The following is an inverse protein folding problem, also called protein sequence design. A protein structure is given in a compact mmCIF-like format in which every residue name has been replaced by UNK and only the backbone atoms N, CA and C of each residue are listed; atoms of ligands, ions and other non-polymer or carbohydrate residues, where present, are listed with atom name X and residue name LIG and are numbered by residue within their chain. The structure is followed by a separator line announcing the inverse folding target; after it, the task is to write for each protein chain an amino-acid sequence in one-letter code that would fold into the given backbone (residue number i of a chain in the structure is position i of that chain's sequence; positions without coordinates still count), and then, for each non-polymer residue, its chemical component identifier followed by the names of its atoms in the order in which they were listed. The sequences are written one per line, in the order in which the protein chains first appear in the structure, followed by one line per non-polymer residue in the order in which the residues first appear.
data_IF_171601814257
#
_entry.id   IF_171601814257
#
_cell.length_a   1.000
_cell.length_b   1.000
_cell.length_c   1.000
_cell.angle_alpha   90.00
_cell.angle_beta   90.00
_cell.angle_gamma   90.00
#
_symmetry.space_group_name_H-M   'P 1'
#
loop_
_entity.id
_entity.type
_entity.pdbx_description
1 polymer ?
#
# COMPACT_ATOMS: atom_id res chain seq x y z
N UNK A 1 -3.82 -20.47 -22.70
CA UNK A 1 -3.15 -19.26 -22.69
C UNK A 1 -1.99 -19.22 -21.70
N UNK A 2 -0.60 -18.67 -21.84
CA UNK A 2 0.12 -17.95 -20.80
C UNK A 2 0.50 -16.77 -21.22
N UNK A 3 0.68 -16.32 -19.43
CA UNK A 3 1.18 -14.39 -19.62
C UNK A 3 2.18 -14.52 -18.62
N UNK A 4 3.62 -14.11 -19.43
CA UNK A 4 4.52 -14.01 -18.90
C UNK A 4 5.34 -12.39 -18.90
N UNK A 5 5.35 -12.01 -17.56
CA UNK A 5 5.76 -10.31 -16.92
C UNK A 5 7.43 -10.27 -17.00
N UNK A 6 7.70 -9.53 -18.03
CA UNK A 6 9.33 -9.37 -18.25
C UNK A 6 9.48 -7.97 -17.45
N UNK A 7 9.64 -7.42 -16.24
CA UNK A 7 9.31 -6.21 -15.90
C UNK A 7 8.27 -5.09 -16.81
N UNK A 8 8.19 -4.21 -17.03
CA UNK A 8 7.05 -4.14 -17.56
C UNK A 8 6.92 -4.70 -19.22
N UNK A 9 6.99 -5.09 -19.50
CA UNK A 9 6.94 -5.70 -21.01
C UNK A 9 5.99 -7.23 -20.33
N UNK A 10 5.06 -7.65 -21.18
CA UNK A 10 4.04 -8.51 -21.06
C UNK A 10 3.68 -9.52 -22.00
N UNK A 11 4.25 -10.49 -22.14
CA UNK A 11 4.51 -11.47 -23.53
C UNK A 11 3.20 -12.22 -23.09
N UNK A 12 2.21 -12.57 -24.47
CA UNK A 12 0.91 -13.25 -24.24
C UNK A 12 1.25 -14.54 -25.23
N UNK A 13 1.18 -15.98 -24.65
CA UNK A 13 1.34 -16.71 -25.59
C UNK A 13 0.46 -17.70 -25.56
N UNK A 14 -0.04 -18.37 -26.69
CA UNK A 14 -0.97 -19.21 -26.97
C UNK A 14 -0.19 -20.99 -27.03
N UNK A 15 -0.48 -21.75 -25.99
CA UNK A 15 0.24 -23.18 -26.27
C UNK A 15 -0.98 -24.21 -26.49
N UNK A 16 -0.43 -24.82 -27.49
CA UNK A 16 -0.97 -25.57 -28.09
C UNK A 16 -1.30 -27.13 -27.37
N UNK A 17 -2.00 -27.62 -27.54
CA UNK A 17 -2.11 -29.05 -27.06
C UNK A 17 -1.60 -29.87 -27.66
N UNK A 18 -0.54 -31.22 -27.40
CA UNK A 18 0.37 -31.73 -27.69
C UNK A 18 -0.75 -32.65 -29.23
N UNK A 19 -0.44 -32.54 -29.91
CA UNK A 19 -1.20 -33.59 -31.41
C UNK A 19 -0.61 -35.15 -31.49
N UNK A 20 0.49 -35.78 -30.29
CA UNK A 20 1.02 -36.99 -30.29
C UNK A 20 0.86 -37.59 -28.97
N UNK A 21 0.70 -38.67 -28.86
CA UNK A 21 0.97 -39.17 -27.06
C UNK A 21 2.05 -38.99 -26.67
N UNK A 22 2.04 -39.11 -25.22
CA UNK A 22 3.34 -38.30 -24.14
C UNK A 22 4.77 -38.91 -24.08
N UNK A 23 4.66 -39.87 -24.62
CA UNK A 23 6.09 -40.41 -24.58
C UNK A 23 7.27 -39.64 -25.79
N UNK A 24 7.21 -38.20 -26.21
CA UNK A 24 8.23 -37.43 -26.67
C UNK A 24 7.62 -35.63 -27.16
N UNK A 25 6.39 -35.56 -27.19
CA UNK A 25 5.81 -33.91 -27.27
C UNK A 25 6.63 -32.98 -26.93
N UNK A 26 6.99 -32.08 -27.15
CA UNK A 26 7.51 -30.74 -26.44
C UNK A 26 6.40 -30.33 -25.98
N UNK A 27 5.33 -28.82 -25.54
CA UNK A 27 4.72 -28.67 -25.71
C UNK A 27 5.11 -27.02 -26.36
N UNK A 28 4.21 -26.72 -27.35
CA UNK A 28 4.70 -25.92 -28.52
C UNK A 28 3.42 -24.71 -28.16
N UNK A 29 4.65 -23.68 -27.42
CA UNK A 29 4.10 -22.38 -27.13
C UNK A 29 4.43 -21.51 -28.65
N UNK A 30 3.40 -20.66 -29.10
CA UNK A 30 3.54 -19.71 -29.84
C UNK A 30 3.37 -18.28 -29.24
N UNK A 31 3.75 -17.53 -29.63
CA UNK A 31 3.93 -16.13 -28.75
C UNK A 31 2.82 -15.16 -29.76
N UNK A 32 1.77 -15.36 -29.58
CA UNK A 32 0.40 -14.30 -30.25
C UNK A 32 1.14 -12.51 -30.07
N UNK A 33 1.75 -11.92 -28.48
CA UNK A 33 2.38 -10.82 -29.09
C UNK A 33 2.67 -9.93 -27.84
N UNK A 34 3.62 -9.43 -28.07
CA UNK A 34 3.99 -8.50 -26.80
C UNK A 34 3.38 -7.14 -26.21
N UNK A 35 3.27 -6.41 -24.98
CA UNK A 35 2.97 -5.18 -24.97
C UNK A 35 3.54 -4.44 -23.81
N UNK A 36 3.20 -3.29 -23.46
CA UNK A 36 3.76 -2.72 -22.27
C UNK A 36 2.74 -2.57 -21.57
N UNK A 37 2.93 -2.78 -20.27
CA UNK A 37 1.45 -2.74 -19.23
C UNK A 37 0.96 -1.09 -18.76
N UNK A 38 1.69 -0.16 -19.14
CA UNK A 38 1.24 1.33 -19.42
C UNK A 38 0.64 1.68 -21.05
N UNK A 39 0.97 1.03 -21.90
CA UNK A 39 0.33 1.31 -23.09
C UNK A 39 -0.86 0.22 -23.24
N UNK A 40 -1.53 0.82 -24.31
CA UNK A 40 -2.52 0.31 -24.75
C UNK A 40 -2.28 -1.14 -25.76
N UNK A 41 -2.98 -1.84 -25.35
CA UNK A 41 -2.84 -3.52 -25.70
C UNK A 41 -2.84 -3.53 -27.79
N UNK A 42 -1.90 -3.96 -28.04
CA UNK A 42 -2.22 -3.39 -29.73
C UNK A 42 -3.14 -4.31 -29.90
N UNK A 43 -4.35 -3.88 -30.86
CA UNK A 43 -5.20 -3.88 -31.78
C UNK A 43 -5.02 -5.90 -32.92
N UNK A 44 -3.93 -5.88 -33.23
CA UNK A 44 -3.46 -6.91 -33.96
C UNK A 44 -3.22 -8.37 -32.79
N UNK A 45 -2.96 -8.08 -31.93
CA UNK A 45 -2.77 -8.85 -30.36
C UNK A 45 -3.91 -9.39 -30.33
N UNK A 46 -4.76 -8.56 -30.20
CA UNK A 46 -6.40 -8.60 -29.36
C UNK A 46 -7.47 -9.25 -30.46
N UNK A 47 -6.98 -9.38 -32.09
CA UNK A 47 -7.21 -10.25 -33.16
C UNK A 47 -7.08 -11.27 -33.29
N UNK A 48 -5.86 -11.46 -32.91
CA UNK A 48 -5.20 -12.65 -32.73
C UNK A 48 -6.04 -14.16 -31.76
N UNK A 49 -6.14 -13.07 -30.61
CA UNK A 49 -6.69 -13.86 -29.61
C UNK A 49 -7.95 -15.07 -29.95
N UNK A 50 -8.18 -16.12 -29.31
CA UNK A 50 -10.21 -16.26 -29.34
C UNK A 50 -10.88 -15.85 -28.37
N UNK A 51 -11.84 -15.64 -28.24
CA UNK A 51 -12.80 -15.25 -27.52
C UNK A 51 -12.13 -15.68 -25.98
N UNK A 52 -11.90 -16.83 -25.66
CA UNK A 52 -11.88 -17.09 -24.32
C UNK A 52 -10.20 -16.78 -23.33
N UNK A 53 -9.30 -16.85 -24.67
CA UNK A 53 -7.86 -15.88 -24.83
C UNK A 53 -7.79 -14.59 -23.57
N UNK A 54 -9.25 -13.89 -24.67
CA UNK A 54 -9.54 -12.76 -24.64
C UNK A 54 -9.94 -12.26 -23.28
N UNK A 55 -11.05 -13.02 -22.48
CA UNK A 55 -11.35 -13.37 -20.77
C UNK A 55 -10.36 -13.44 -20.12
N UNK A 56 -9.31 -14.50 -20.72
CA UNK A 56 -8.48 -14.51 -19.64
C UNK A 56 -7.47 -13.43 -19.51
N UNK A 57 -7.08 -13.01 -20.59
CA UNK A 57 -5.65 -11.62 -20.77
C UNK A 57 -6.88 -10.63 -19.80
N UNK A 58 -8.38 -10.74 -20.40
CA UNK A 58 -8.79 -9.01 -19.25
C UNK A 58 -8.48 -9.42 -17.83
N UNK A 59 -9.08 -11.01 -17.03
CA UNK A 59 -9.05 -11.19 -15.94
C UNK A 59 -7.68 -11.05 -15.22
N UNK A 60 -6.35 -11.73 -16.17
CA UNK A 60 -4.96 -11.27 -15.97
C UNK A 60 -4.59 -10.05 -15.24
N UNK A 61 -4.98 -9.13 -16.74
CA UNK A 61 -5.10 -7.32 -16.57
C UNK A 61 -5.78 -6.92 -15.36
N UNK A 62 -6.59 -7.55 -14.29
CA UNK A 62 -7.71 -7.00 -13.61
C UNK A 62 -6.92 -7.04 -12.54
N UNK A 63 -6.04 -8.37 -11.99
CA UNK A 63 -5.37 -8.95 -11.47
C UNK A 63 -3.89 -7.96 -11.11
N UNK A 64 -3.30 -8.33 -12.30
CA UNK A 64 -2.12 -7.05 -12.92
C UNK A 64 -2.09 -5.46 -12.02
N UNK A 65 -3.29 -5.11 -12.55
CA UNK A 65 -3.24 -3.46 -11.47
C UNK A 65 -3.47 -3.56 -10.67
N UNK A 66 -4.33 -4.32 -9.79
CA UNK A 66 -4.38 -4.10 -8.58
C UNK A 66 -2.97 -4.68 -7.50
N UNK A 67 -2.26 -5.40 -8.46
CA UNK A 67 -1.04 -5.66 -8.11
C UNK A 67 -0.05 -4.81 -7.73
N UNK A 68 -0.50 -3.89 -9.11
CA UNK A 68 0.64 -2.59 -9.27
C UNK A 68 0.25 -1.48 -8.35
N UNK A 69 -1.37 -1.26 -8.28
CA UNK A 69 -1.51 -0.39 -7.47
C UNK A 69 -1.00 -0.17 -5.65
N UNK A 70 -0.95 -2.04 -5.15
CA UNK A 70 -0.38 -2.09 -3.90
C UNK A 70 1.21 -2.04 -4.41
N UNK A 71 1.65 -2.22 -5.27
CA UNK A 71 3.60 -1.78 -5.53
C UNK A 71 3.68 -0.53 -5.36
N UNK A 72 2.75 0.24 -6.21
CA UNK A 72 3.03 1.77 -5.65
C UNK A 72 2.82 2.23 -4.79
N UNK A 73 1.78 1.84 -4.40
CA UNK A 73 1.62 2.55 -2.77
C UNK A 73 2.52 2.34 -1.87
N UNK A 74 3.19 1.17 -1.64
CA UNK A 74 3.93 0.40 -0.70
C UNK A 74 5.33 1.78 -0.42
N UNK A 75 5.94 2.11 -1.49
CA UNK A 75 7.05 2.92 -0.82
C UNK A 75 6.35 4.58 -0.37
N UNK A 76 5.07 4.82 -0.84
CA UNK A 76 4.42 6.12 -0.39
C UNK A 76 4.09 6.18 1.26
N UNK A 77 3.62 4.45 1.19
CA UNK A 77 3.19 4.41 2.87
C UNK A 77 4.77 4.69 3.78
N UNK A 78 5.78 3.54 3.14
CA UNK A 78 6.31 3.87 4.05
C UNK A 78 7.60 5.34 4.16
N UNK A 79 7.50 6.14 3.01
CA UNK A 79 7.79 7.50 3.23
C UNK A 79 7.14 8.52 4.11
N UNK A 80 5.54 8.25 4.48
CA UNK A 80 4.81 9.04 4.75
C UNK A 80 5.18 9.54 6.37
N UNK A 81 5.66 8.56 7.53
CA UNK A 81 5.37 9.11 8.32
C UNK A 81 6.82 9.98 8.52
N UNK A 82 7.58 10.01 7.25
CA UNK A 82 8.60 11.63 7.45
C UNK A 82 7.88 12.83 6.65
N UNK A 83 7.37 12.41 5.94
CA UNK A 83 6.35 13.56 5.42
C UNK A 83 5.79 13.78 6.03
N UNK A 84 4.48 13.43 7.50
CA UNK A 84 4.15 13.56 8.14
C UNK A 84 4.53 14.91 9.35
N UNK A 85 5.81 14.15 9.83
CA UNK A 85 6.57 14.83 10.41
C UNK A 85 7.15 16.38 9.45
N UNK A 86 7.64 16.43 8.91
CA UNK A 86 7.75 17.79 7.63
C UNK A 86 6.85 18.44 7.65
N UNK A 87 5.69 17.86 7.17
CA UNK A 87 4.63 18.67 7.63
C UNK A 87 4.11 19.93 8.40
N UNK A 88 4.40 18.77 9.60
CA UNK A 88 4.43 19.14 11.24
C UNK A 88 5.48 20.49 11.69
N UNK A 89 6.70 20.24 10.78
CA UNK A 89 7.52 21.33 11.34
C UNK A 89 7.07 22.39 10.57
N UNK A 90 6.79 22.50 9.20
CA UNK A 90 6.17 23.38 8.37
C UNK A 90 5.18 23.99 8.99
N UNK A 91 4.44 23.37 9.76
CA UNK A 91 2.94 24.36 10.35
C UNK A 91 3.91 24.75 11.64
N UNK A 92 4.73 23.99 12.20
CA UNK A 92 5.37 24.81 13.33
C UNK A 92 5.51 26.58 13.13
N UNK A 93 6.66 26.33 12.30
CA UNK A 93 7.77 27.53 11.75
C UNK A 93 6.25 28.68 11.00
N UNK A 94 5.44 28.75 10.13
CA UNK A 94 4.60 29.22 9.38
C UNK A 94 2.86 29.08 9.66
N UNK A 95 2.44 28.75 10.98
CA UNK A 95 1.34 28.53 11.07
C UNK A 95 0.64 29.90 10.79
N UNK A 96 1.24 31.01 10.96
CA UNK A 96 0.64 32.09 11.00
C UNK A 96 0.50 32.65 9.66
N UNK A 97 1.28 32.24 8.63
CA UNK A 97 0.52 31.97 7.42
C UNK A 97 -0.48 31.76 6.69
N UNK A 98 -1.10 30.37 7.41
CA UNK A 98 -2.01 29.86 6.81
C UNK A 98 -3.33 29.96 7.04
N UNK A 99 -4.26 29.71 6.00
CA UNK A 99 -5.11 30.06 5.64
C UNK A 99 -6.22 29.28 6.50
N UNK A 100 -7.73 30.10 6.97
CA UNK A 100 -8.34 29.23 7.52
C UNK A 100 -8.49 28.19 6.42
N UNK A 101 -8.99 28.46 5.28
CA UNK A 101 -9.32 27.65 4.35
C UNK A 101 -8.64 26.35 3.96
N UNK A 102 -7.43 26.89 3.88
CA UNK A 102 -6.37 25.74 4.06
C UNK A 102 -6.17 24.60 5.04
N UNK A 103 -6.38 25.33 5.92
CA UNK A 103 -6.52 24.86 7.76
C UNK A 103 -7.81 23.61 7.62
N UNK A 104 -8.79 24.06 7.22
CA UNK A 104 -10.11 23.20 6.68
C UNK A 104 -10.08 21.89 5.82
N UNK A 105 -9.34 22.60 4.99
CA UNK A 105 -8.90 21.31 4.17
C UNK A 105 -7.55 20.12 5.08
N UNK A 106 -6.58 20.79 5.43
CA UNK A 106 -5.96 19.89 6.11
C UNK A 106 -6.30 18.99 7.08
N UNK A 107 -7.40 19.79 8.01
CA UNK A 107 -8.59 18.84 8.61
C UNK A 107 -9.55 17.48 8.11
N UNK A 108 -10.11 17.72 6.81
CA UNK A 108 -10.86 17.17 6.27
C UNK A 108 -9.58 15.96 5.31
N UNK A 109 -8.37 16.27 5.22
CA UNK A 109 -7.72 15.17 4.73
C UNK A 109 -6.88 14.45 5.92
N UNK A 110 -6.55 15.11 7.09
CA UNK A 110 -6.34 14.43 8.55
C UNK A 110 -7.45 12.73 9.04
N UNK A 111 -8.66 14.05 8.45
CA UNK A 111 -10.05 12.71 8.91
C UNK A 111 -10.20 11.60 8.45
N UNK A 112 -10.18 11.92 6.82
CA UNK A 112 -9.93 10.84 5.84
C UNK A 112 -8.58 10.16 6.03
N UNK A 113 -7.53 10.79 6.26
CA UNK A 113 -6.46 9.34 7.05
C UNK A 113 -6.78 8.41 8.23
N UNK A 114 -7.33 9.21 8.72
CA UNK A 114 -7.99 8.25 10.55
C UNK A 114 -8.83 7.60 9.98
N UNK A 115 -9.65 7.83 8.79
CA UNK A 115 -10.89 6.78 8.52
C UNK A 115 -10.24 5.59 7.75
N UNK A 116 -9.36 5.95 6.86
CA UNK A 116 -8.70 4.61 5.98
C UNK A 116 -7.62 3.89 6.95
N UNK A 117 -6.82 4.51 7.69
CA UNK A 117 -6.54 3.88 9.20
C UNK A 117 -7.30 2.56 9.93
N UNK A 118 -8.95 3.05 10.34
CA UNK A 118 -9.51 2.71 10.67
C UNK A 118 -10.29 1.39 10.45
N UNK A 119 -10.54 1.71 8.90
CA UNK A 119 -10.96 0.78 7.88
C UNK A 119 -9.79 -0.60 7.91
N UNK A 120 -8.69 -0.67 7.33
CA UNK A 120 -7.23 -0.89 7.43
C UNK A 120 -7.57 -1.56 8.92
N UNK A 121 -7.88 -1.51 9.92
CA UNK A 121 -7.25 -2.85 11.03
C UNK A 121 -6.49 -1.76 11.87
N UNK A 122 -6.29 -0.73 11.93
CA UNK A 122 -4.90 0.31 12.55
C UNK A 122 -6.20 1.48 13.58
N UNK A 123 -6.99 1.48 14.29
CA UNK A 123 -7.53 1.89 15.07
C UNK A 123 -6.78 3.02 15.58
N UNK A 124 -7.07 4.10 15.77
CA UNK A 124 -6.47 5.22 16.63
C UNK A 124 -5.83 4.79 17.90
N UNK A 125 -5.01 4.51 18.99
CA UNK A 125 -4.47 4.25 19.91
C UNK A 125 -5.22 4.60 20.73
N UNK A 126 -5.89 3.63 21.78
CA UNK A 126 -5.97 4.67 23.06
C UNK A 126 -4.85 5.50 23.58
N UNK A 127 -5.09 6.79 23.73
CA UNK A 127 -4.48 7.40 24.65
C UNK A 127 -4.42 6.89 25.97
N UNK A 128 -3.26 6.49 26.37
CA UNK A 128 -3.44 6.18 27.83
C UNK A 128 -4.41 7.22 28.86
N UNK A 129 -5.44 6.97 29.41
CA UNK A 129 -5.89 8.18 30.14
C UNK A 129 -5.40 8.78 31.14
N UNK A 130 -5.46 9.90 30.64
CA UNK A 130 -4.49 11.09 31.51
C UNK A 130 -5.38 10.82 33.13
N UNK A 131 -4.44 10.58 33.61
CA UNK A 131 -5.03 10.50 34.93
C UNK A 131 -6.16 11.67 34.96
N UNK A 132 -7.12 11.78 35.96
CA UNK A 132 -7.68 13.19 36.14
C UNK A 132 -6.75 14.21 36.98
N UNK A 133 -6.98 15.63 36.36
CA UNK A 133 -5.98 16.43 36.97
C UNK A 133 -6.39 16.55 38.37
N UNK A 134 -5.20 16.35 39.59
CA UNK A 134 -5.52 16.33 40.83
C UNK A 134 -6.08 17.56 41.13
N UNK A 135 -7.14 17.30 41.89
CA UNK A 135 -7.82 18.36 42.44
C UNK A 135 -6.76 19.16 43.04
N UNK A 136 -7.23 20.57 43.11
CA UNK A 136 -7.00 21.71 43.81
C UNK A 136 -6.85 21.16 45.07
N UNK A 137 -5.55 21.01 45.58
CA UNK A 137 -5.70 20.44 47.50
C UNK A 137 -5.20 18.89 47.78
N UNK A 138 -5.46 18.17 46.96
CA UNK A 138 -4.85 16.61 46.44
C UNK A 138 -3.45 16.67 46.56
N UNK A 139 -2.42 16.92 47.46
CA UNK A 139 -0.85 16.56 47.26
C UNK A 139 -0.45 15.45 47.64
N UNK A 140 -0.59 13.90 46.65
CA UNK A 140 -0.40 12.99 46.60
C UNK A 140 1.08 12.88 47.87
N UNK A 141 0.89 12.16 48.88
CA UNK A 141 1.62 12.09 49.86
C UNK A 141 2.87 10.56 49.89
N UNK A 142 2.59 9.90 48.63
CA UNK A 142 3.83 8.93 48.20
C UNK A 142 4.76 9.11 47.55
N UNK A 143 5.23 10.67 47.69
CA UNK A 143 6.10 11.30 46.23
C UNK A 143 7.32 10.82 46.44
N UNK A 144 8.22 9.64 47.14
CA UNK A 144 9.09 8.91 47.30
C UNK A 144 9.55 8.00 48.11
N UNK A 145 9.15 6.64 46.98
CA UNK A 145 9.09 5.37 47.23
C UNK A 145 10.17 4.37 45.93
N UNK A 146 11.13 5.45 45.29
CA UNK A 146 11.85 5.05 44.14
C UNK A 146 13.54 5.28 44.45
N UNK A 147 14.22 5.75 45.65
CA UNK A 147 15.41 5.65 45.45
C UNK A 147 16.47 4.64 46.22
N UNK A 148 15.61 3.66 46.70
CA UNK A 148 16.26 2.56 47.21
C UNK A 148 16.69 1.05 46.58
N UNK A 149 16.95 1.38 45.55
CA UNK A 149 17.01 0.24 44.38
C UNK A 149 18.90 0.52 44.21
N UNK A 150 19.79 0.80 45.34
CA UNK A 150 21.43 0.41 44.90
C UNK A 150 22.11 -1.16 44.84
N UNK A 151 22.20 -1.93 43.97
CA UNK A 151 22.58 -3.19 43.92
C UNK A 151 23.55 -3.61 44.15
N UNK A 152 23.31 -4.76 45.31
CA UNK A 152 24.41 -5.44 46.11
C UNK A 152 25.53 -6.07 44.99
N UNK A 153 26.81 -6.29 45.20
CA UNK A 153 27.25 -6.86 44.45
C UNK A 153 27.73 -8.07 45.36
N UNK A 154 27.85 -9.41 44.35
CA UNK A 154 29.12 -10.38 45.28
C UNK A 154 29.82 -11.15 44.18
#
# INVERSE_FOLDING_TARGET
MLIREQGNLIKVLRVEPPKQPPTRGRRREHVLGTFRADEPIPPALLDALTRDERKALARWLAVYRESQARTHARPVLAAAPVQLESLVSALEAAADTLSAADADQMWVQLQAIARTLRRAGHPRPRAARRPPAALPGQQDIFGDLNELEQPAKQ
#
